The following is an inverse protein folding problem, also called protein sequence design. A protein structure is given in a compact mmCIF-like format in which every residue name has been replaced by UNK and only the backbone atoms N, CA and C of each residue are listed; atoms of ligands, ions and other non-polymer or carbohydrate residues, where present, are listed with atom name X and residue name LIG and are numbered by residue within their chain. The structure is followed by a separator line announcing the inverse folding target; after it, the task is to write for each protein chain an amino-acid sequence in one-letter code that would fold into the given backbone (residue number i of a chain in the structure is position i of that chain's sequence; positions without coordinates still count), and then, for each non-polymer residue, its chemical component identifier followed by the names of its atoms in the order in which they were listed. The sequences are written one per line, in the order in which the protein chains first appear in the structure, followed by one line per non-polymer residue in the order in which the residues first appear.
data_IF_579881525892
#
_entry.id   IF_579881525892
#
_cell.length_a   1.000
_cell.length_b   1.000
_cell.length_c   1.000
_cell.angle_alpha   90.00
_cell.angle_beta   90.00
_cell.angle_gamma   90.00
#
_symmetry.space_group_name_H-M   'P 1'
#
loop_
_entity.id
_entity.type
_entity.pdbx_description
1 polymer ?
#
# COMPACT_ATOMS: atom_id res chain seq x y z
N UNK A 1 7.02 -43.07 16.00
CA UNK A 1 7.11 -42.58 14.99
C UNK A 1 8.08 -41.15 14.88
N UNK A 2 9.14 -41.10 13.87
CA UNK A 2 9.99 -40.12 13.66
C UNK A 2 9.27 -38.45 13.96
N UNK A 3 10.43 -38.36 15.19
CA UNK A 3 9.97 -37.00 15.38
C UNK A 3 9.73 -36.03 14.12
N UNK A 4 8.80 -35.42 13.06
CA UNK A 4 8.77 -34.50 12.23
C UNK A 4 9.92 -32.96 12.73
N UNK A 5 10.98 -32.99 11.86
CA UNK A 5 11.59 -31.73 12.37
C UNK A 5 10.93 -30.70 12.21
N UNK A 6 11.09 -29.66 13.08
CA UNK A 6 10.67 -28.51 13.56
C UNK A 6 10.84 -27.21 12.23
N UNK A 7 12.35 -27.65 11.88
CA UNK A 7 13.48 -27.05 10.95
C UNK A 7 13.71 -27.62 9.63
N UNK A 8 13.61 -26.75 8.64
CA UNK A 8 14.21 -27.66 7.45
C UNK A 8 15.74 -27.72 7.31
N UNK A 9 16.28 -28.20 5.86
CA UNK A 9 17.30 -28.12 6.46
C UNK A 9 18.19 -27.02 5.97
N UNK A 10 17.84 -26.18 5.20
CA UNK A 10 18.47 -24.22 4.92
C UNK A 10 18.09 -23.49 6.06
N UNK A 11 17.07 -24.09 7.01
CA UNK A 11 17.14 -23.22 8.34
C UNK A 11 17.48 -23.63 9.28
N UNK A 12 18.13 -24.92 9.27
CA UNK A 12 19.39 -25.71 10.47
C UNK A 12 20.93 -24.62 10.15
N UNK A 13 20.84 -24.69 8.63
CA UNK A 13 22.20 -24.03 7.99
C UNK A 13 21.91 -22.38 8.28
N UNK A 14 21.46 -21.86 8.17
CA UNK A 14 21.23 -20.11 8.62
C UNK A 14 21.68 -20.08 9.46
N UNK A 15 20.80 -20.78 10.77
CA UNK A 15 21.02 -20.67 12.41
C UNK A 15 22.67 -20.41 13.12
N UNK A 16 23.49 -21.16 11.97
CA UNK A 16 24.93 -20.82 11.89
C UNK A 16 25.91 -21.07 11.11
N UNK A 17 25.22 -20.10 10.17
CA UNK A 17 25.87 -19.43 8.84
C UNK A 17 26.74 -18.15 9.64
N UNK A 18 28.40 -18.64 9.15
CA UNK A 18 28.92 -17.76 9.14
C UNK A 18 29.31 -16.63 8.57
N UNK A 19 29.90 -15.34 8.87
CA UNK A 19 29.06 -13.76 8.06
C UNK A 19 30.66 -14.22 6.62
N UNK A 20 30.22 -13.51 5.32
CA UNK A 20 31.05 -13.68 4.48
C UNK A 20 31.60 -12.20 4.44
N UNK A 21 30.77 -11.27 4.84
CA UNK A 21 31.35 -10.05 3.77
C UNK A 21 32.68 -9.49 5.24
N UNK A 22 33.57 -9.01 4.71
CA UNK A 22 34.74 -8.58 5.80
C UNK A 22 34.01 -7.68 6.56
N UNK A 23 33.43 -6.60 6.10
CA UNK A 23 33.41 -5.52 7.58
C UNK A 23 32.65 -6.44 9.08
N UNK A 24 31.61 -7.61 8.60
CA UNK A 24 30.80 -8.75 9.98
C UNK A 24 32.03 -9.06 10.44
N UNK A 25 32.78 -10.09 9.12
CA UNK A 25 34.21 -10.89 9.76
C UNK A 25 35.23 -10.29 10.91
N UNK A 26 35.25 -8.52 10.67
CA UNK A 26 35.97 -7.93 11.78
C UNK A 26 35.60 -7.47 12.47
N UNK A 27 34.03 -7.22 12.35
CA UNK A 27 33.32 -6.73 13.86
C UNK A 27 33.41 -8.28 15.00
N UNK A 28 33.20 -9.27 14.41
CA UNK A 28 33.10 -10.21 15.38
C UNK A 28 34.56 -11.11 15.59
N UNK A 29 35.79 -10.89 14.71
CA UNK A 29 36.39 -11.85 15.04
C UNK A 29 37.85 -11.28 14.93
N UNK A 30 38.12 -9.71 15.43
CA UNK A 30 39.02 -8.88 15.69
C UNK A 30 39.45 -9.19 16.83
N UNK A 31 40.92 -9.95 17.23
CA UNK A 31 41.51 -9.39 18.80
C UNK A 31 42.19 -8.44 19.49
N UNK A 32 41.65 -8.25 20.60
CA UNK A 32 42.40 -6.71 21.57
C UNK A 32 43.44 -7.71 21.84
N UNK A 33 44.38 -6.43 22.61
CA UNK A 33 45.25 -7.10 23.28
C UNK A 33 45.80 -8.09 24.12
N UNK A 34 44.61 -8.17 25.12
CA UNK A 34 44.16 -9.55 26.10
C UNK A 34 44.00 -10.78 25.54
N UNK A 35 42.89 -10.95 24.45
CA UNK A 35 43.21 -11.84 23.60
C UNK A 35 44.36 -12.35 23.03
N UNK A 36 45.48 -11.55 22.73
CA UNK A 36 46.30 -11.61 21.93
C UNK A 36 47.73 -12.25 22.26
N UNK A 37 47.59 -12.08 23.92
CA UNK A 37 48.48 -11.87 25.30
C UNK A 37 48.02 -13.89 25.49
N UNK A 38 46.82 -14.19 25.84
CA UNK A 38 47.09 -15.36 26.06
C UNK A 38 46.51 -16.32 25.22
N UNK A 39 46.68 -16.08 23.49
CA UNK A 39 47.10 -16.30 22.27
C UNK A 39 48.68 -16.81 22.43
N UNK A 40 49.10 -16.10 22.73
CA UNK A 40 51.18 -16.06 22.80
C UNK A 40 51.22 -16.87 23.25
N UNK A 41 50.73 -17.30 24.51
CA UNK A 41 51.37 -18.14 25.84
C UNK A 41 51.06 -19.48 25.11
N UNK A 42 50.71 -20.01 23.79
CA UNK A 42 50.36 -21.23 23.30
C UNK A 42 51.74 -21.28 22.77
N UNK A 43 52.44 -22.63 22.82
CA UNK A 43 53.82 -23.21 22.37
C UNK A 43 53.24 -23.64 20.90
N UNK A 44 53.83 -23.03 20.01
CA UNK A 44 53.79 -23.33 18.41
C UNK A 44 52.60 -22.72 17.40
N UNK A 45 53.32 -22.58 16.59
CA UNK A 45 52.06 -21.73 15.71
C UNK A 45 50.42 -22.95 15.42
N UNK A 46 50.50 -23.77 14.81
CA UNK A 46 49.55 -24.46 15.13
C UNK A 46 48.63 -24.30 16.65
N UNK A 47 49.02 -24.19 17.63
CA UNK A 47 48.25 -24.50 18.92
C UNK A 47 47.78 -22.80 18.80
N UNK A 48 48.56 -21.96 18.58
CA UNK A 48 48.37 -20.32 18.84
C UNK A 48 46.99 -20.51 17.86
N UNK A 49 47.29 -20.58 16.44
CA UNK A 49 46.22 -20.14 15.43
C UNK A 49 44.78 -21.08 15.79
N UNK A 50 45.17 -22.29 16.22
CA UNK A 50 43.68 -23.28 16.50
C UNK A 50 43.63 -22.90 17.72
N UNK A 51 43.93 -22.41 18.98
CA UNK A 51 43.14 -22.15 20.09
C UNK A 51 42.93 -20.30 19.87
N UNK A 52 43.33 -19.39 18.72
CA UNK A 52 42.37 -18.92 18.20
C UNK A 52 41.34 -18.59 17.14
N UNK A 53 41.20 -19.69 16.47
CA UNK A 53 40.29 -20.06 15.47
C UNK A 53 38.96 -21.09 16.66
N UNK A 54 39.17 -21.49 17.28
CA UNK A 54 38.18 -22.48 18.54
C UNK A 54 37.75 -21.03 19.45
N UNK A 55 38.55 -19.71 19.62
CA UNK A 55 38.30 -18.65 20.31
C UNK A 55 37.16 -17.83 19.29
N UNK A 56 37.32 -17.41 18.15
CA UNK A 56 36.58 -17.15 17.13
C UNK A 56 34.88 -17.64 17.22
N UNK A 57 35.02 -19.44 17.04
CA UNK A 57 33.62 -20.01 16.95
C UNK A 57 33.13 -20.01 18.09
N UNK A 58 33.57 -19.96 19.06
CA UNK A 58 32.91 -19.32 20.43
C UNK A 58 32.25 -18.14 20.66
N UNK A 59 33.02 -17.34 19.62
CA UNK A 59 32.38 -16.14 19.76
C UNK A 59 31.22 -15.83 19.05
N UNK A 60 31.35 -16.59 17.55
CA UNK A 60 30.17 -16.48 16.74
C UNK A 60 30.45 -17.61 15.93
N UNK A 61 29.95 -18.48 15.30
CA UNK A 61 28.59 -18.49 15.81
C UNK A 61 28.17 -19.08 17.47
N UNK A 62 28.99 -19.44 17.85
CA UNK A 62 29.06 -19.70 19.53
C UNK A 62 29.02 -21.04 19.78
N UNK A 63 29.47 -22.03 18.72
CA UNK A 63 29.68 -23.63 18.66
C UNK A 63 31.42 -23.86 18.79
N UNK A 64 31.79 -25.15 19.54
CA UNK A 64 33.19 -25.62 19.22
C UNK A 64 33.32 -26.22 18.02
N UNK A 65 34.43 -26.10 17.37
CA UNK A 65 34.89 -27.13 15.92
C UNK A 65 35.11 -28.31 16.66
N UNK A 66 34.49 -29.52 15.85
CA UNK A 66 35.17 -30.90 16.06
C UNK A 66 36.56 -30.84 15.75
N UNK A 67 37.18 -32.23 15.90
CA UNK A 67 38.10 -32.38 15.37
C UNK A 67 38.14 -32.79 13.37
N UNK A 68 36.74 -33.27 13.26
CA UNK A 68 36.48 -33.71 11.40
C UNK A 68 35.78 -32.58 10.88
N UNK A 69 35.61 -31.59 11.52
CA UNK A 69 34.74 -30.15 11.12
C UNK A 69 36.02 -29.26 10.81
N UNK A 70 36.05 -28.89 9.46
CA UNK A 70 37.00 -27.78 8.59
C UNK A 70 36.54 -26.55 8.96
N UNK A 71 37.75 -25.73 9.29
CA UNK A 71 37.28 -24.13 9.36
C UNK A 71 36.82 -23.74 8.38
N UNK A 72 35.87 -22.41 8.54
CA UNK A 72 35.64 -21.23 7.40
C UNK A 72 36.77 -20.72 6.79
N UNK A 73 37.17 -21.20 5.52
CA UNK A 73 38.18 -20.24 4.88
C UNK A 73 38.77 -19.64 5.29
N UNK A 74 37.93 -18.35 5.10
CA UNK A 74 37.95 -16.56 5.23
C UNK A 74 38.16 -16.11 6.68
N UNK A 75 37.63 -17.03 8.03
CA UNK A 75 37.88 -16.90 8.84
C UNK A 75 39.19 -17.13 8.77
N UNK A 76 39.64 -18.39 8.91
CA UNK A 76 41.11 -19.21 9.22
C UNK A 76 42.15 -18.44 8.38
N UNK A 77 42.07 -17.34 7.49
CA UNK A 77 42.73 -16.53 6.78
C UNK A 77 43.19 -15.33 7.80
N UNK A 78 41.89 -14.99 7.84
CA UNK A 78 41.90 -13.54 8.92
C UNK A 78 42.73 -13.51 10.22
N UNK A 79 42.66 -14.79 10.75
CA UNK A 79 43.02 -15.17 12.11
C UNK A 79 44.65 -15.35 11.95
N UNK A 80 44.86 -16.31 10.31
CA UNK A 80 46.26 -16.09 10.66
C UNK A 80 47.27 -15.23 10.05
N UNK A 81 46.52 -14.20 9.34
CA UNK A 81 47.04 -13.02 9.24
C UNK A 81 47.01 -12.11 10.40
N UNK A 82 46.32 -11.85 11.66
CA UNK A 82 46.77 -11.17 12.67
C UNK A 82 47.53 -11.88 13.39
N UNK A 83 47.47 -13.19 13.41
CA UNK A 83 48.68 -13.77 14.56
C UNK A 83 50.21 -13.78 13.94
N UNK A 84 50.01 -13.57 12.10
CA UNK A 84 51.23 -13.50 11.46
C UNK A 84 51.91 -15.33 11.02
N UNK A 85 50.95 -16.07 11.28
CA UNK A 85 51.74 -17.39 11.26
C UNK A 85 50.82 -18.03 10.10
N UNK A 86 51.09 -19.02 9.13
CA UNK A 86 50.72 -19.92 7.75
C UNK A 86 49.45 -20.85 8.49
N UNK A 87 48.50 -20.47 7.48
CA UNK A 87 47.77 -21.38 7.33
C UNK A 87 47.07 -22.75 7.50
N UNK A 88 48.60 -22.99 7.27
CA UNK A 88 48.33 -24.52 7.22
C UNK A 88 49.06 -25.27 8.26
N UNK A 89 49.59 -24.26 9.46
CA UNK A 89 49.50 -24.36 10.86
C UNK A 89 48.15 -25.56 11.21
N UNK A 90 47.61 -24.83 10.71
CA UNK A 90 45.95 -25.82 11.24
C UNK A 90 46.13 -27.15 11.09
N UNK A 91 46.77 -27.58 9.92
CA UNK A 91 46.60 -29.05 9.70
C UNK A 91 47.88 -29.86 10.83
N UNK A 92 48.10 -29.14 11.46
CA UNK A 92 48.71 -29.58 12.81
C UNK A 92 48.34 -28.94 14.31
N UNK A 93 47.22 -28.97 14.22
CA UNK A 93 46.02 -28.59 15.32
C UNK A 93 45.56 -29.48 15.78
N UNK A 94 45.75 -29.78 17.29
CA UNK A 94 44.76 -30.85 17.85
C UNK A 94 44.42 -32.15 17.28
N UNK A 95 46.07 -33.11 16.68
CA UNK A 95 46.11 -34.22 16.54
C UNK A 95 45.70 -35.03 17.13
N UNK A 96 46.05 -34.42 18.55
CA UNK A 96 45.23 -35.05 20.15
C UNK A 96 44.46 -34.72 20.39
N UNK A 97 43.10 -35.49 20.66
CA UNK A 97 41.66 -34.65 21.56
C UNK A 97 41.76 -33.85 22.27
N UNK A 98 42.91 -34.52 23.59
CA UNK A 98 43.14 -34.21 24.84
C UNK A 98 43.70 -32.63 24.61
N UNK A 99 44.26 -32.01 23.09
CA UNK A 99 44.62 -30.44 23.51
C UNK A 99 43.56 -29.38 22.95
N UNK A 100 42.53 -30.09 22.59
CA UNK A 100 41.45 -29.39 21.90
C UNK A 100 40.64 -29.23 23.07
N UNK A 101 40.42 -30.02 24.44
CA UNK A 101 39.77 -30.75 25.45
C UNK A 101 40.34 -29.56 26.06
N UNK A 102 41.94 -29.60 26.58
CA UNK A 102 42.08 -28.39 27.47
C UNK A 102 42.13 -27.42 26.93
N UNK A 103 42.36 -26.38 25.42
CA UNK A 103 41.92 -25.65 24.78
C UNK A 103 40.49 -25.05 25.17
N UNK A 104 39.53 -25.84 25.00
CA UNK A 104 38.28 -25.88 25.01
C UNK A 104 37.74 -25.17 26.56
N UNK A 105 38.55 -25.70 27.87
CA UNK A 105 38.60 -25.43 29.01
C UNK A 105 39.23 -24.36 29.87
N UNK A 106 40.03 -23.95 28.93
CA UNK A 106 41.07 -22.82 29.32
C UNK A 106 40.20 -22.04 28.54
N UNK A 107 39.69 -22.01 27.38
CA UNK A 107 38.36 -20.83 26.20
C UNK A 107 37.02 -20.29 27.55
N UNK A 108 36.84 -21.47 28.23
CA UNK A 108 35.44 -21.63 28.89
C UNK A 108 36.47 -20.41 30.04
N UNK A 109 37.46 -20.87 31.02
CA UNK A 109 37.51 -19.69 31.96
C UNK A 109 38.29 -18.65 31.94
N UNK A 110 38.90 -18.47 31.05
CA UNK A 110 39.86 -17.05 30.37
C UNK A 110 38.49 -16.48 29.83
N UNK A 111 37.69 -16.64 29.50
CA UNK A 111 36.82 -15.43 28.40
C UNK A 111 35.57 -15.70 28.78
N UNK A 112 34.96 -16.67 29.75
CA UNK A 112 33.87 -16.96 30.96
C UNK A 112 32.58 -17.67 30.09
N UNK A 113 32.85 -18.69 28.80
CA UNK A 113 31.94 -19.39 28.42
C UNK A 113 31.44 -20.44 29.35
N UNK A 114 30.27 -20.95 29.06
CA UNK A 114 29.69 -22.04 30.07
C UNK A 114 29.43 -23.16 28.93
N UNK A 115 29.12 -24.17 29.66
CA UNK A 115 29.12 -25.54 28.63
C UNK A 115 27.49 -25.41 28.87
N UNK A 116 26.34 -25.89 27.97
CA UNK A 116 25.26 -26.24 27.76
C UNK A 116 24.83 -27.35 29.04
N UNK A 117 23.76 -27.16 29.69
CA UNK A 117 23.21 -28.04 30.54
C UNK A 117 21.76 -28.08 30.84
N UNK A 118 21.78 -29.24 31.58
CA UNK A 118 19.95 -29.42 31.42
C UNK A 118 19.57 -28.06 32.11
N UNK A 119 19.96 -27.47 33.23
CA UNK A 119 19.23 -25.95 34.06
C UNK A 119 18.86 -25.13 32.91
N UNK A 120 20.11 -24.80 31.91
CA UNK A 120 19.60 -24.20 30.61
C UNK A 120 18.66 -24.61 29.79
N UNK A 121 18.78 -25.75 29.47
CA UNK A 121 17.62 -26.30 28.76
C UNK A 121 16.03 -25.94 29.03
N UNK A 122 16.18 -26.41 30.38
CA UNK A 122 14.50 -26.05 31.07
C UNK A 122 14.29 -24.44 30.96
N UNK A 123 15.54 -23.41 31.48
CA UNK A 123 15.33 -22.24 30.91
C UNK A 123 15.09 -21.98 30.07
N UNK A 124 15.22 -22.45 28.40
CA UNK A 124 15.36 -22.15 27.23
C UNK A 124 13.99 -22.76 27.60
N UNK A 125 13.60 -23.77 27.49
CA UNK A 125 11.85 -24.00 27.10
C UNK A 125 11.25 -22.89 27.61
N UNK A 126 11.15 -23.06 29.07
CA UNK A 126 10.33 -22.45 29.30
C UNK A 126 10.09 -20.55 28.91
N UNK A 127 11.64 -19.76 29.15
CA UNK A 127 11.47 -18.46 27.81
C UNK A 127 10.95 -18.76 26.41
N UNK A 128 10.99 -19.96 25.84
CA UNK A 128 10.13 -20.46 24.15
C UNK A 128 9.29 -20.44 24.65
N UNK A 129 8.39 -20.97 25.71
CA UNK A 129 7.20 -20.96 25.63
C UNK A 129 5.99 -19.70 25.69
N UNK A 130 6.36 -18.82 26.52
CA UNK A 130 6.14 -17.44 26.17
C UNK A 130 5.70 -17.23 24.59
N UNK A 131 6.94 -17.29 23.77
CA UNK A 131 7.16 -16.79 22.85
C UNK A 131 6.18 -17.51 21.51
N UNK A 132 6.35 -18.95 22.50
CA UNK A 132 5.28 -19.81 21.68
C UNK A 132 3.57 -19.66 21.37
N UNK A 133 3.34 -19.25 22.92
CA UNK A 133 2.07 -18.85 22.67
C UNK A 133 1.76 -17.65 21.59
N UNK A 134 2.80 -16.88 20.75
CA UNK A 134 2.37 -16.26 19.71
C UNK A 134 3.05 -16.77 18.38
N UNK A 135 3.48 -17.56 18.27
CA UNK A 135 3.74 -18.11 17.38
C UNK A 135 4.61 -19.46 17.41
N UNK A 136 4.55 -20.28 16.09
CA UNK A 136 5.22 -21.66 16.49
C UNK A 136 5.64 -22.46 15.16
N UNK A 137 6.34 -20.87 14.56
CA UNK A 137 7.88 -21.07 13.61
C UNK A 137 8.67 -21.73 14.44
N UNK A 138 9.11 -22.71 14.06
CA UNK A 138 10.14 -23.49 14.80
C UNK A 138 12.02 -22.79 14.39
N UNK A 139 11.91 -21.94 13.43
CA UNK A 139 13.02 -20.73 13.21
C UNK A 139 12.85 -20.08 14.00
N UNK A 140 11.84 -19.03 14.43
CA UNK A 140 11.83 -17.92 14.77
C UNK A 140 12.07 -18.55 16.60
N UNK A 141 11.78 -20.06 17.24
CA UNK A 141 12.49 -19.81 18.81
C UNK A 141 13.53 -20.44 18.38
N UNK A 142 14.11 -21.00 17.59
CA UNK A 142 15.43 -21.81 17.52
C UNK A 142 16.40 -20.27 17.31
N UNK A 143 15.93 -19.72 16.18
CA UNK A 143 17.24 -18.01 16.57
C UNK A 143 17.10 -17.53 17.68
N UNK A 144 15.83 -17.54 18.46
CA UNK A 144 15.44 -16.61 20.30
C UNK A 144 16.54 -17.75 20.66
N UNK A 145 16.44 -19.08 20.92
CA UNK A 145 17.17 -19.53 21.28
C UNK A 145 18.55 -19.38 21.44
N UNK A 146 19.25 -19.63 20.03
CA UNK A 146 20.92 -19.59 19.97
C UNK A 146 20.85 -18.00 20.38
N UNK A 147 19.95 -17.03 20.16
CA UNK A 147 20.90 -15.43 20.13
C UNK A 147 20.76 -15.51 21.53
N UNK A 148 20.02 -15.76 22.61
CA UNK A 148 19.97 -15.79 24.15
C UNK A 148 20.99 -16.53 24.58
N UNK A 149 21.30 -17.79 24.46
CA UNK A 149 22.25 -18.28 24.76
C UNK A 149 23.75 -17.78 24.51
N UNK A 150 24.12 -17.24 23.31
CA UNK A 150 25.10 -16.47 22.80
C UNK A 150 25.35 -14.96 23.76
N UNK A 151 24.30 -14.38 24.07
CA UNK A 151 24.18 -13.57 24.49
C UNK A 151 24.83 -13.65 26.85
N UNK A 152 24.03 -15.40 26.62
CA UNK A 152 24.75 -15.39 27.95
C UNK A 152 26.38 -15.86 27.83
N UNK A 153 26.86 -16.22 26.89
CA UNK A 153 27.80 -16.88 26.81
C UNK A 153 27.97 -18.30 26.87
N UNK A 154 27.07 -18.65 26.44
CA UNK A 154 26.44 -20.21 26.31
C UNK A 154 26.80 -20.55 25.52
N UNK A 155 28.01 -21.68 25.14
CA UNK A 155 28.09 -22.56 24.20
C UNK A 155 26.92 -23.26 23.52
N UNK A 156 26.67 -22.91 22.18
CA UNK A 156 25.44 -23.84 21.61
C UNK A 156 25.38 -24.84 22.15
N UNK A 157 24.24 -25.71 22.09
CA UNK A 157 24.28 -27.21 22.21
C UNK A 157 24.15 -27.79 20.35
N UNK A 158 24.33 -29.27 20.70
CA UNK A 158 23.96 -30.02 19.28
C UNK A 158 22.84 -29.25 18.85
N UNK A 159 22.31 -29.09 17.66
CA UNK A 159 20.98 -28.64 16.74
C UNK A 159 19.65 -29.42 16.78
N UNK A 160 20.14 -30.87 17.37
CA UNK A 160 18.85 -31.68 17.85
C UNK A 160 18.45 -31.48 19.25
N UNK A 161 19.22 -30.67 20.43
CA UNK A 161 18.65 -30.19 21.37
C UNK A 161 18.28 -28.43 20.99
N UNK A 162 18.49 -27.87 20.34
CA UNK A 162 17.63 -26.86 19.94
C UNK A 162 16.52 -26.95 19.24
N UNK A 163 16.38 -27.79 18.51
CA UNK A 163 15.15 -28.36 17.61
C UNK A 163 14.19 -28.82 19.35
N UNK A 164 14.80 -29.93 19.99
CA UNK A 164 14.02 -30.56 20.84
C UNK A 164 13.13 -29.48 21.75
N UNK A 165 14.40 -28.45 22.25
CA UNK A 165 13.90 -27.08 23.19
C UNK A 165 12.68 -26.57 22.57
N UNK A 166 12.77 -26.50 21.00
CA UNK A 166 11.58 -25.79 20.31
C UNK A 166 10.46 -26.59 20.26
N UNK A 167 10.39 -27.63 19.77
CA UNK A 167 9.29 -28.29 19.73
C UNK A 167 8.90 -28.71 21.03
N UNK A 168 9.21 -28.60 22.32
CA UNK A 168 8.81 -29.03 23.67
C UNK A 168 8.13 -27.58 23.68
N UNK A 169 8.57 -26.33 23.70
CA UNK A 169 7.92 -25.27 24.08
C UNK A 169 6.90 -24.85 23.29
N UNK A 170 6.78 -25.23 21.68
CA UNK A 170 4.88 -25.44 20.96
C UNK A 170 3.98 -26.31 21.71
N UNK A 171 4.97 -27.26 22.45
CA UNK A 171 4.06 -28.35 22.75
C UNK A 171 3.35 -27.90 23.80
N UNK A 172 4.16 -27.42 24.52
CA UNK A 172 3.57 -26.67 26.26
C UNK A 172 2.67 -25.53 25.74
N UNK A 173 3.04 -24.13 24.91
CA UNK A 173 2.02 -23.54 24.83
C UNK A 173 0.68 -23.73 23.65
N UNK A 174 1.01 -24.93 23.06
CA UNK A 174 -0.57 -25.67 22.78
C UNK A 174 -1.10 -26.43 23.57
N UNK A 175 -0.49 -26.63 24.54
CA UNK A 175 -1.28 -27.45 26.00
C UNK A 175 -2.08 -25.91 26.45
N UNK A 176 -0.74 -25.15 27.00
CA UNK A 176 -2.06 -23.59 27.52
C UNK A 176 -2.57 -23.36 26.14
N UNK A 177 -2.82 -22.84 24.89
CA UNK A 177 -3.81 -22.39 24.73
C UNK A 177 -4.84 -23.09 24.50
N UNK A 178 -4.68 -24.41 24.40
CA UNK A 178 -6.06 -25.54 24.63
C UNK A 178 -6.78 -25.34 25.81
N UNK A 179 -6.09 -25.37 26.68
CA UNK A 179 -6.41 -24.79 28.56
C UNK A 179 -7.27 -23.57 28.56
N UNK A 180 -6.86 -22.30 27.70
CA UNK A 180 -7.35 -21.36 27.53
C UNK A 180 -8.75 -21.13 27.02
N UNK A 181 -8.69 -21.79 25.77
CA UNK A 181 -9.68 -22.21 25.04
C UNK A 181 -11.46 -22.84 25.69
N UNK A 182 -10.44 -23.77 26.56
CA UNK A 182 -11.29 -25.16 27.27
C UNK A 182 -12.26 -25.08 28.67
N UNK A 183 -11.42 -24.35 29.18
CA UNK A 183 -11.39 -24.42 30.47
C UNK A 183 -12.78 -23.67 31.19
N UNK A 184 -12.82 -22.32 30.36
CA UNK A 184 -14.16 -21.45 30.69
C UNK A 184 -15.24 -22.20 30.43
N UNK A 185 -14.84 -23.26 29.66
CA UNK A 185 -16.17 -24.19 28.93
C UNK A 185 -17.08 -24.68 29.86
N UNK A 186 -18.17 -24.55 30.09
CA UNK A 186 -19.34 -25.12 31.20
C UNK A 186 -19.45 -25.91 30.25
N UNK A 187 -20.16 -27.52 31.11
CA UNK A 187 -21.02 -28.72 30.21
C UNK A 187 -22.07 -28.24 29.35
N UNK A 188 -23.05 -26.79 29.19
CA UNK A 188 -23.84 -27.02 28.07
C UNK A 188 -23.02 -26.49 26.69
N UNK A 189 -21.64 -25.18 26.87
CA UNK A 189 -21.29 -25.52 25.52
C UNK A 189 -20.24 -26.84 25.58
N UNK A 190 -19.75 -27.44 26.21
CA UNK A 190 -19.02 -28.65 25.35
C UNK A 190 -20.07 -29.73 25.26
N UNK A 191 -20.96 -29.77 25.40
CA UNK A 191 -22.08 -30.80 24.72
C UNK A 191 -22.62 -30.16 23.25
N UNK A 192 -23.20 -28.49 23.22
CA UNK A 192 -23.46 -27.72 21.80
C UNK A 192 -22.03 -28.51 20.96
N UNK A 193 -20.66 -27.96 21.25
CA UNK A 193 -19.90 -28.25 20.59
C UNK A 193 -19.72 -29.40 20.10
N UNK A 194 -20.13 -30.76 20.90
CA UNK A 194 -20.13 -32.30 20.45
C UNK A 194 -21.22 -32.54 19.88
N UNK A 195 -21.85 -31.67 19.72
CA UNK A 195 -23.41 -31.87 18.83
C UNK A 195 -22.86 -31.25 17.16
N UNK A 196 -21.99 -30.39 17.08
CA UNK A 196 -21.67 -30.32 15.70
C UNK A 196 -20.61 -31.31 14.54
N UNK A 197 -20.00 -32.00 15.66
CA UNK A 197 -19.61 -33.22 15.17
C UNK A 197 -20.98 -34.04 14.69
N UNK A 198 -22.21 -34.59 15.26
CA UNK A 198 -23.01 -35.45 14.44
C UNK A 198 -24.01 -34.98 13.44
N UNK A 199 -24.41 -36.11 12.92
CA UNK A 199 -25.39 -36.20 11.92
C UNK A 199 -26.42 -34.66 12.08
N UNK A 200 -26.69 -33.92 11.29
CA UNK A 200 -27.61 -32.66 11.29
C UNK A 200 -28.78 -33.69 11.05
N UNK A 201 -30.36 -32.89 11.32
CA UNK A 201 -31.70 -33.69 11.19
C UNK A 201 -31.90 -34.30 10.11
N UNK A 202 -32.21 -34.80 9.19
CA UNK A 202 -32.59 -34.63 8.07
C UNK A 202 -31.66 -34.88 6.98
N UNK A 203 -31.04 -34.56 7.26
CA UNK A 203 -29.56 -34.72 5.99
C UNK A 203 -28.40 -35.81 6.32
N UNK A 204 -27.75 -35.91 5.37
CA UNK A 204 -26.43 -36.77 5.42
C UNK A 204 -25.30 -36.24 6.01
N UNK A 205 -25.04 -34.50 6.43
CA UNK A 205 -24.41 -33.96 6.61
C UNK A 205 -24.08 -33.76 7.98
N UNK A 206 -22.90 -33.70 8.00
CA UNK A 206 -22.70 -32.76 10.02
C UNK A 206 -23.61 -31.79 10.21
N UNK A 207 -23.96 -30.85 11.63
CA UNK A 207 -23.64 -29.78 11.91
C UNK A 207 -22.80 -28.90 11.41
N UNK A 208 -21.77 -29.31 11.62
CA UNK A 208 -20.17 -28.65 11.21
C UNK A 208 -20.37 -28.52 9.88
N UNK A 209 -20.73 -29.62 9.30
CA UNK A 209 -20.21 -29.50 7.51
C UNK A 209 -21.41 -28.48 6.77
N UNK A 210 -22.80 -28.42 7.57
CA UNK A 210 -23.48 -27.63 7.04
C UNK A 210 -22.88 -26.18 7.42
N UNK A 211 -22.62 -25.60 8.72
CA UNK A 211 -22.25 -24.73 8.95
C UNK A 211 -21.02 -23.93 8.21
N UNK A 212 -20.17 -24.60 7.52
CA UNK A 212 -19.02 -24.20 6.87
C UNK A 212 -19.51 -24.59 5.15
N UNK A 213 -20.56 -24.89 4.94
CA UNK A 213 -20.58 -24.65 3.20
C UNK A 213 -20.61 -23.05 3.10
N UNK A 214 -19.70 -23.38 1.81
CA UNK A 214 -19.71 -21.62 0.59
C UNK A 214 -20.60 -21.20 0.19
N UNK A 215 -20.65 -19.77 0.39
CA UNK A 215 -21.92 -18.86 -0.10
C UNK A 215 -22.42 -19.31 -1.66
N UNK A 216 -23.85 -19.55 -1.62
CA UNK A 216 -24.12 -20.25 -2.98
C UNK A 216 -24.67 -18.17 -3.66
N UNK A 217 -25.20 -18.32 -4.53
CA UNK A 217 -26.17 -17.23 -5.66
C UNK A 217 -26.35 -16.10 -4.92
N UNK A 218 -26.01 -14.77 -5.12
CA UNK A 218 -26.36 -13.65 -4.48
C UNK A 218 -27.59 -13.35 -4.98
N UNK A 219 -29.18 -13.69 -3.46
CA UNK A 219 -29.97 -13.86 -3.42
C UNK A 219 -30.82 -13.88 -2.19
N UNK A 220 -31.84 -12.83 -2.13
CA UNK A 220 -32.44 -13.16 -0.72
C UNK A 220 -32.73 -14.46 0.38
N UNK A 221 -33.01 -15.20 -1.09
CA UNK A 221 -32.53 -16.89 -0.18
C UNK A 221 -31.88 -17.59 0.42
N UNK A 222 -30.62 -16.87 -0.12
CA UNK A 222 -29.33 -17.64 0.42
C UNK A 222 -28.83 -16.81 1.43
N UNK A 223 -29.07 -15.64 1.59
CA UNK A 223 -28.38 -14.48 2.61
C UNK A 223 -29.68 -15.06 3.68
N UNK A 224 -31.06 -15.48 4.11
CA UNK A 224 -31.60 -15.90 5.19
C UNK A 224 -30.89 -17.10 5.71
N UNK A 225 -30.18 -17.83 4.78
CA UNK A 225 -29.92 -19.39 4.59
C UNK A 225 -28.49 -19.08 5.38
N UNK A 226 -27.32 -17.89 4.96
CA UNK A 226 -26.19 -17.59 5.98
C UNK A 226 -26.59 -16.88 7.64
N UNK A 227 -27.90 -16.03 7.28
CA UNK A 227 -28.24 -15.52 8.68
C UNK A 227 -28.56 -16.88 9.81
N UNK A 228 -29.21 -18.02 9.39
CA UNK A 228 -29.33 -19.58 9.84
C UNK A 228 -28.10 -19.76 10.45
N UNK A 229 -27.10 -20.05 9.88
CA UNK A 229 -25.67 -20.32 9.76
C UNK A 229 -25.26 -19.20 10.92
N UNK A 230 -25.18 -17.86 10.94
CA UNK A 230 -25.02 -17.32 11.88
C UNK A 230 -25.44 -17.88 12.94
N UNK A 231 -27.04 -17.65 13.52
CA UNK A 231 -27.48 -18.16 14.63
C UNK A 231 -26.94 -19.12 15.53
N UNK A 232 -26.85 -20.36 13.92
CA UNK A 232 -26.55 -21.60 14.52
C UNK A 232 -25.13 -21.42 15.46
N UNK A 233 -24.41 -20.69 14.74
CA UNK A 233 -23.47 -20.12 15.38
C UNK A 233 -23.04 -19.73 16.84
N UNK A 234 -24.04 -19.20 16.44
CA UNK A 234 -24.41 -18.07 18.29
C UNK A 234 -25.14 -18.56 19.15
N UNK A 235 -25.89 -19.85 18.29
CA UNK A 235 -26.62 -20.71 19.44
C UNK A 235 -25.92 -21.67 20.86
N UNK A 236 -24.01 -21.53 20.24
CA UNK A 236 -23.33 -22.42 21.08
C UNK A 236 -23.26 -21.15 21.60
N UNK A 237 -23.61 -20.23 22.00
CA UNK A 237 -23.57 -19.59 23.53
C UNK A 237 -21.81 -19.49 24.14
N UNK A 238 -20.98 -19.09 23.71
CA UNK A 238 -19.74 -19.48 23.80
C UNK A 238 -19.14 -18.16 24.88
N UNK A 239 -18.48 -18.48 26.05
CA UNK A 239 -18.14 -17.04 26.77
C UNK A 239 -17.29 -15.88 26.01
N UNK A 240 -17.98 -14.45 26.10
CA UNK A 240 -17.85 -13.28 25.53
C UNK A 240 -16.44 -13.03 25.61
N UNK A 241 -15.75 -12.92 25.10
CA UNK A 241 -14.04 -12.34 24.96
C UNK A 241 -13.33 -13.99 25.19
N UNK A 242 -13.50 -14.70 25.12
CA UNK A 242 -12.83 -16.27 24.79
C UNK A 242 -11.65 -15.85 23.49
N UNK A 243 -12.01 -15.54 22.99
CA UNK A 243 -11.05 -14.86 21.55
C UNK A 243 -9.70 -14.83 21.98
N UNK A 244 -10.00 -13.42 23.22
CA UNK A 244 -8.95 -12.92 23.17
C UNK A 244 -7.92 -13.35 24.17
N UNK A 245 -8.31 -14.51 24.76
CA UNK A 245 -7.43 -15.32 25.92
C UNK A 245 -5.94 -15.58 25.39
N UNK A 246 -5.97 -15.97 23.80
CA UNK A 246 -5.38 -16.35 23.23
C UNK A 246 -4.77 -15.30 22.06
N UNK A 247 -3.41 -15.70 21.49
CA UNK A 247 -2.71 -14.74 20.22
C UNK A 247 -3.83 -15.27 19.20
N UNK A 248 -4.53 -14.06 18.26
CA UNK A 248 -4.93 -13.86 17.42
C UNK A 248 -3.97 -15.09 16.11
N UNK A 249 -3.13 -15.09 15.72
CA UNK A 249 -2.27 -15.87 15.25
C UNK A 249 -2.09 -17.60 15.25
N UNK A 250 -2.33 -17.48 16.26
CA UNK A 250 -2.73 -19.04 17.13
C UNK A 250 -4.08 -19.38 16.62
N UNK A 251 -4.93 -18.38 17.17
CA UNK A 251 -6.44 -19.27 17.48
C UNK A 251 -6.62 -19.29 15.32
N UNK A 252 -6.43 -18.53 14.58
CA UNK A 252 -6.60 -18.95 13.51
C UNK A 252 -6.05 -20.17 12.77
N UNK A 253 -4.58 -20.26 13.28
CA UNK A 253 -3.85 -21.26 12.84
C UNK A 253 -4.62 -22.62 12.98
N UNK A 254 -5.09 -22.76 14.68
CA UNK A 254 -5.90 -23.90 15.04
C UNK A 254 -7.07 -24.06 13.78
N UNK A 255 -8.41 -23.22 13.80
CA UNK A 255 -9.34 -22.75 13.12
C UNK A 255 -9.12 -22.81 11.44
N UNK A 256 -7.82 -23.05 11.16
CA UNK A 256 -7.35 -23.54 10.24
C UNK A 256 -7.21 -24.62 9.81
N UNK A 257 -6.46 -25.04 10.72
CA UNK A 257 -5.87 -26.72 10.24
C UNK A 257 -7.29 -27.67 11.15
N UNK A 258 -8.09 -27.19 11.80
CA UNK A 258 -9.15 -28.07 11.96
C UNK A 258 -10.03 -27.69 10.71
N UNK A 259 -10.24 -26.78 10.62
CA UNK A 259 -10.85 -26.41 8.44
C UNK A 259 -10.28 -27.17 8.06
N UNK A 260 -9.43 -28.19 7.64
CA UNK A 260 -9.15 -28.99 7.05
C UNK A 260 -9.60 -30.95 7.23
N UNK A 261 -9.81 -30.73 8.86
CA UNK A 261 -9.99 -32.23 8.88
C UNK A 261 -12.13 -32.44 8.90
N UNK A 262 -11.85 -33.50 9.01
CA UNK A 262 -13.62 -33.81 8.70
C UNK A 262 -13.94 -34.39 10.01
N UNK A 263 -15.42 -33.87 10.53
CA UNK A 263 -15.86 -34.21 12.08
C UNK A 263 -15.75 -35.81 12.50
N UNK A 264 -15.16 -36.94 11.66
CA UNK A 264 -14.87 -37.86 12.07
C UNK A 264 -13.18 -37.55 12.83
N UNK A 265 -12.41 -37.19 12.29
CA UNK A 265 -11.00 -36.45 13.27
C UNK A 265 -11.12 -36.17 14.12
N UNK A 266 -11.71 -34.91 13.95
CA UNK A 266 -12.00 -33.73 15.29
C UNK A 266 -12.36 -34.78 16.30
N UNK A 267 -13.35 -35.72 16.29
CA UNK A 267 -14.18 -36.78 17.34
C UNK A 267 -12.85 -37.24 17.65
N UNK A 268 -12.11 -37.74 16.96
CA UNK A 268 -10.44 -38.66 17.80
C UNK A 268 -9.76 -37.59 18.35
N UNK A 269 -9.75 -36.48 18.67
CA UNK A 269 -8.95 -35.52 19.69
C UNK A 269 -9.77 -35.93 21.03
N UNK A 270 -8.55 -35.67 22.22
CA UNK A 270 -8.53 -35.58 22.88
C UNK A 270 -9.91 -34.69 23.53
N UNK A 271 -10.13 -34.97 24.61
CA UNK A 271 -11.14 -33.46 25.16
C UNK A 271 -10.73 -32.32 25.02
N UNK A 272 -9.47 -31.88 25.70
CA UNK A 272 -9.52 -30.81 25.78
C UNK A 272 -8.79 -29.56 24.44
N UNK A 273 -8.09 -30.90 23.61
CA UNK A 273 -7.76 -30.07 21.89
C UNK A 273 -9.30 -29.81 21.66
N UNK A 274 -9.89 -31.15 21.66
CA UNK A 274 -11.38 -31.22 20.36
C UNK A 274 -12.06 -29.90 21.00
N UNK A 275 -12.31 -29.51 22.21
CA UNK A 275 -12.93 -28.58 22.23
C UNK A 275 -12.51 -27.12 21.97
N UNK A 276 -10.96 -27.17 22.47
CA UNK A 276 -10.29 -25.88 21.63
C UNK A 276 -10.34 -25.32 19.93
N UNK A 277 -10.36 -26.75 19.69
CA UNK A 277 -10.59 -26.67 18.01
C UNK A 277 -11.90 -26.25 17.79
N UNK A 278 -13.16 -26.85 18.47
CA UNK A 278 -13.90 -26.74 18.00
C UNK A 278 -14.29 -24.69 18.24
N UNK A 279 -13.85 -24.47 19.31
CA UNK A 279 -14.19 -23.19 19.79
C UNK A 279 -13.97 -22.18 18.60
N UNK A 280 -12.06 -22.42 18.19
CA UNK A 280 -11.63 -21.72 17.37
C UNK A 280 -12.53 -22.10 15.71
N UNK A 281 -12.56 -23.02 15.52
CA UNK A 281 -13.66 -23.31 14.33
C UNK A 281 -15.28 -22.38 14.48
N UNK A 282 -15.37 -21.83 15.76
CA UNK A 282 -16.82 -21.28 15.79
C UNK A 282 -16.48 -19.99 15.60
N UNK A 283 -15.72 -19.41 16.12
CA UNK A 283 -15.12 -18.15 16.62
C UNK A 283 -14.93 -17.56 15.16
N UNK A 284 -14.06 -18.51 13.69
CA UNK A 284 -13.75 -18.19 12.71
C UNK A 284 -15.08 -18.02 11.84
N UNK A 285 -15.78 -19.42 12.07
CA UNK A 285 -17.14 -20.03 11.27
C UNK A 285 -18.09 -18.43 11.76
N UNK A 286 -18.22 -17.74 12.41
CA UNK A 286 -18.86 -16.79 12.90
C UNK A 286 -18.29 -15.50 12.16
N UNK A 287 -17.17 -15.05 11.94
CA UNK A 287 -16.39 -14.25 11.37
C UNK A 287 -16.83 -14.28 9.73
N UNK A 288 -16.64 -15.46 9.40
CA UNK A 288 -16.59 -15.90 7.92
C UNK A 288 -18.02 -15.69 7.39
N UNK A 289 -18.86 -16.52 7.93
CA UNK A 289 -20.58 -15.96 8.22
C UNK A 289 -21.20 -14.74 7.65
N UNK A 290 -20.36 -14.16 8.88
CA UNK A 290 -20.77 -12.25 8.86
C UNK A 290 -20.00 -11.68 7.84
N UNK A 291 -19.01 -11.98 7.40
CA UNK A 291 -18.31 -11.55 6.13
C UNK A 291 -19.10 -11.65 4.68
N UNK A 292 -19.43 -13.24 4.91
CA UNK A 292 -20.48 -13.77 3.50
C UNK A 292 -21.78 -12.75 3.52
N UNK A 293 -22.56 -12.33 4.81
CA UNK A 293 -23.64 -12.01 4.56
C UNK A 293 -23.32 -10.72 4.47
N UNK A 294 -22.97 -9.80 4.78
CA UNK A 294 -22.27 -8.32 4.34
C UNK A 294 -21.90 -8.22 3.14
N UNK A 295 -20.93 -8.91 2.04
CA UNK A 295 -20.88 -9.16 0.78
C UNK A 295 -22.53 -9.51 -0.37
N UNK A 296 -22.59 -10.26 0.45
CA UNK A 296 -24.49 -10.77 -0.12
C UNK A 296 -25.19 -9.31 -0.13
N UNK A 297 -25.42 -8.67 1.15
CA UNK A 297 -25.76 -7.38 0.93
C UNK A 297 -25.42 -6.60 0.21
N UNK A 298 -24.66 -6.09 0.06
CA UNK A 298 -23.43 -5.15 -0.92
C UNK A 298 -23.80 -5.68 -2.04
N UNK A 299 -23.88 -6.63 -2.69
CA UNK A 299 -24.53 -7.10 -3.83
C UNK A 299 -25.95 -7.42 -4.28
N UNK A 300 -26.74 -7.34 -3.67
CA UNK A 300 -28.16 -7.13 -3.69
C UNK A 300 -28.87 -6.05 -3.39
N UNK A 301 -28.09 -4.84 -3.24
CA UNK A 301 -28.26 -3.53 -2.93
C UNK A 301 -27.81 -3.01 -3.98
N UNK A 302 -26.51 -3.10 -4.10
CA UNK A 302 -25.87 -2.91 -5.73
C UNK A 302 -26.63 -3.28 -6.97
N UNK A 303 -27.70 -4.35 -6.97
CA UNK A 303 -28.12 -4.90 -8.07
C UNK A 303 -29.65 -4.00 -8.43
N UNK A 304 -30.39 -3.96 -6.96
CA UNK A 304 -31.61 -2.79 -7.01
C UNK A 304 -31.42 -1.75 -7.70
N UNK A 305 -30.35 -0.48 -6.72
CA UNK A 305 -29.84 0.47 -7.48
C UNK A 305 -29.40 0.02 -8.83
N UNK A 306 -28.79 -0.77 -9.30
CA UNK A 306 -28.32 -0.32 -10.45
C UNK A 306 -30.02 -0.80 -11.72
N UNK A 307 -30.92 -1.77 -11.34
CA UNK A 307 -32.16 -1.21 -11.91
C UNK A 307 -33.06 0.08 -11.31
N UNK A 308 -32.72 0.46 -10.57
CA UNK A 308 -33.78 1.93 -10.47
C UNK A 308 -33.03 2.78 -11.16
N UNK A 309 -31.67 3.08 -11.51
CA UNK A 309 -31.24 4.02 -12.04
C UNK A 309 -30.92 3.52 -13.42
N UNK A 310 -31.26 2.73 -13.89
CA UNK A 310 -31.47 2.12 -15.64
C UNK A 310 -32.85 2.39 -15.52
N UNK A 311 -33.89 2.38 -14.93
CA UNK A 311 -35.44 2.58 -15.16
C UNK A 311 -35.66 4.18 -15.25
N UNK A 312 -34.94 4.64 -14.17
CA UNK A 312 -35.11 6.11 -14.44
C UNK A 312 -34.50 6.64 -15.39
N UNK A 313 -32.85 6.04 -16.00
CA UNK A 313 -32.62 6.55 -17.17
C UNK A 313 -33.31 6.50 -18.25
N UNK A 314 -34.23 5.19 -18.55
CA UNK A 314 -35.28 4.99 -19.84
C UNK A 314 -36.19 5.73 -19.57
N UNK A 315 -36.58 6.19 -18.65
CA UNK A 315 -37.81 7.14 -18.06
C UNK A 315 -37.55 8.60 -18.83
N UNK A 316 -36.21 8.86 -18.54
CA UNK A 316 -35.80 10.25 -18.48
C UNK A 316 -35.41 10.25 -19.82
N UNK A 317 -35.11 9.34 -20.72
CA UNK A 317 -35.29 9.63 -22.36
C UNK A 317 -36.35 9.48 -22.97
N UNK A 318 -37.61 8.74 -22.53
CA UNK A 318 -38.53 8.65 -22.82
C UNK A 318 -39.43 9.91 -22.88
N UNK A 319 -39.11 10.86 -21.51
CA UNK A 319 -39.90 11.89 -21.70
C UNK A 319 -39.08 13.20 -21.75
N UNK A 320 -38.16 12.87 -21.88
CA UNK A 320 -37.13 14.21 -22.36
C UNK A 320 -37.33 14.14 -24.03
N UNK A 321 -37.32 13.67 -24.85
CA UNK A 321 -37.92 14.24 -26.24
C UNK A 321 -38.97 15.04 -26.52
N UNK A 322 -40.39 14.45 -25.51
CA UNK A 322 -41.95 15.45 -25.27
C UNK A 322 -41.55 16.46 -25.14
N UNK A 323 -40.59 16.25 -24.18
CA UNK A 323 -40.26 18.04 -22.93
C UNK A 323 -39.95 18.85 -23.95
N UNK A 324 -38.63 18.56 -24.37
CA UNK A 324 -38.11 19.60 -25.27
C UNK A 324 -38.67 19.76 -26.78
N UNK A 325 -39.78 19.04 -27.41
CA UNK A 325 -40.47 19.12 -28.09
C UNK A 325 -41.41 20.11 -28.26
N UNK A 326 -42.02 20.42 -26.91
CA UNK A 326 -42.82 21.31 -26.22
C UNK A 326 -41.84 22.58 -26.42
N UNK A 327 -40.82 22.67 -25.42
CA UNK A 327 -40.13 23.81 -25.42
C UNK A 327 -39.59 24.45 -26.85
N UNK A 328 -39.77 23.67 -27.76
CA UNK A 328 -39.43 24.28 -28.83
C UNK A 328 -40.62 24.55 -30.05
N UNK A 329 -41.74 24.14 -29.46
CA UNK A 329 -43.09 24.99 -29.98
C UNK A 329 -43.23 26.16 -29.69
N UNK A 330 -43.06 26.74 -28.34
CA UNK A 330 -42.92 27.63 -27.59
C UNK A 330 -42.03 28.36 -27.40
N UNK A 331 -40.93 28.21 -27.58
CA UNK A 331 -39.70 28.98 -28.78
C UNK A 331 -40.00 29.14 -29.79
N UNK A 332 -41.06 28.55 -30.51
CA UNK A 332 -41.28 29.15 -31.91
C UNK A 332 -42.11 30.21 -32.19
N UNK A 333 -43.66 30.20 -31.02
CA UNK A 333 -44.69 31.01 -31.03
C UNK A 333 -44.01 32.29 -30.53
N UNK A 334 -42.86 32.49 -29.57
CA UNK A 334 -41.66 33.86 -29.00
C UNK A 334 -41.02 34.50 -30.74
N UNK A 335 -40.82 33.40 -30.98
CA UNK A 335 -40.15 34.10 -31.88
C UNK A 335 -40.79 34.60 -33.18
N UNK A 336 -42.28 33.58 -33.46
CA UNK A 336 -43.07 34.60 -34.40
C UNK A 336 -43.46 36.16 -33.76
N UNK A 337 -43.90 35.98 -32.50
CA UNK A 337 -44.47 37.09 -32.23
C UNK A 337 -43.79 38.06 -32.12
N UNK A 338 -41.92 37.54 -31.99
CA UNK A 338 -41.23 38.78 -32.14
C UNK A 338 -40.56 39.45 -33.16
N UNK A 339 -41.35 38.19 -34.63
CA UNK A 339 -41.03 39.18 -35.50
C UNK A 339 -42.06 40.01 -35.92
N UNK A 340 -43.49 39.54 -35.65
CA UNK A 340 -44.74 40.25 -36.12
C UNK A 340 -43.86 41.56 -35.13
N UNK A 341 -43.86 41.66 -33.98
CA UNK A 341 -43.67 43.10 -33.44
C UNK A 341 -42.17 43.76 -33.95
N UNK A 342 -41.53 42.79 -34.50
CA UNK A 342 -40.11 43.70 -35.57
C UNK A 342 -40.68 44.08 -36.55
N UNK A 343 -41.62 43.29 -37.68
CA UNK A 343 -42.40 43.81 -38.76
C UNK A 343 -43.08 45.03 -38.77
N UNK A 344 -43.36 45.41 -37.36
CA UNK A 344 -44.69 46.57 -37.20
C UNK A 344 -44.15 47.90 -36.65
N UNK A 345 -42.82 47.80 -35.74
CA UNK A 345 -42.21 48.85 -35.16
C UNK A 345 -40.90 48.99 -36.17
N UNK A 346 -40.87 50.37 -36.71
CA UNK A 346 -39.83 51.06 -36.87
C UNK A 346 -38.37 51.24 -35.95
N UNK A 347 -38.77 51.53 -34.70
CA UNK A 347 -38.33 51.56 -33.71
C UNK A 347 -37.53 50.41 -32.88
N UNK A 348 -38.55 49.42 -33.03
CA UNK A 348 -37.74 48.35 -32.98
C UNK A 348 -36.66 47.35 -33.49
N UNK A 349 -37.32 48.10 -35.48
CA UNK A 349 -36.01 47.51 -36.40
C UNK A 349 -34.55 48.39 -36.47
N UNK A 350 -34.99 49.45 -35.78
CA UNK A 350 -34.05 50.65 -35.84
C UNK A 350 -33.06 49.84 -34.81
N UNK A 351 -33.50 49.87 -33.64
CA UNK A 351 -32.89 49.09 -32.25
C UNK A 351 -31.97 47.51 -32.62
N UNK A 352 -32.70 46.65 -33.40
CA UNK A 352 -32.21 45.65 -33.37
C UNK A 352 -31.18 45.42 -35.01
N UNK A 353 -31.23 46.58 -36.01
CA UNK A 353 -30.05 46.72 -36.65
C UNK A 353 -28.86 47.20 -36.19
N UNK A 354 -29.02 48.30 -34.90
CA UNK A 354 -28.11 48.68 -34.65
C UNK A 354 -27.30 47.81 -33.75
N UNK A 355 -28.27 46.76 -33.25
CA UNK A 355 -27.62 45.82 -32.71
C UNK A 355 -27.02 44.68 -33.30
N UNK A 356 -27.34 44.29 -34.29
CA UNK A 356 -26.49 43.38 -35.24
C UNK A 356 -25.66 44.10 -36.38
N UNK A 357 -25.72 45.37 -36.54
CA UNK A 357 -24.35 46.09 -37.13
C UNK A 357 -23.16 46.38 -36.29
N UNK A 358 -23.23 46.22 -35.18
CA UNK A 358 -22.55 46.27 -34.09
C UNK A 358 -21.82 44.66 -34.04
N UNK A 359 -22.88 43.59 -33.96
CA UNK A 359 -22.42 42.54 -34.32
C UNK A 359 -21.66 41.46 -35.61
N UNK A 360 -22.13 42.51 -36.33
CA UNK A 360 -21.30 42.25 -38.19
C UNK A 360 -20.10 43.12 -38.02
N UNK A 361 -19.56 44.50 -37.48
CA UNK A 361 -18.84 45.21 -37.34
C UNK A 361 -17.48 44.13 -36.27
N UNK A 362 -17.97 43.26 -35.41
CA UNK A 362 -17.01 42.75 -34.47
C UNK A 362 -16.64 41.70 -34.70
N UNK A 363 -17.23 40.64 -35.68
CA UNK A 363 -17.39 39.91 -36.77
C UNK A 363 -16.29 40.15 -37.77
N UNK A 364 -16.93 40.86 -38.40
CA UNK A 364 -15.93 41.99 -39.67
C UNK A 364 -13.93 41.76 -38.78
N UNK A 365 -14.14 42.85 -37.92
CA UNK A 365 -13.20 42.90 -37.22
C UNK A 365 -12.69 41.73 -36.82
N UNK A 366 -13.08 40.51 -36.30
CA UNK A 366 -12.36 39.47 -36.09
C UNK A 366 -11.86 38.61 -37.29
N UNK A 367 -12.99 38.48 -38.59
CA UNK A 367 -12.33 38.22 -39.35
C UNK A 367 -11.08 38.65 -39.85
N UNK A 368 -10.84 39.65 -39.96
CA UNK A 368 -9.38 40.77 -40.69
C UNK A 368 -8.55 40.25 -39.54
N UNK A 369 -8.42 39.92 -38.27
CA UNK A 369 -7.49 39.72 -37.65
C UNK A 369 -7.28 38.15 -38.01
N UNK A 370 -8.32 37.56 -37.81
CA UNK A 370 -8.27 35.84 -38.16
C UNK A 370 -7.99 35.28 -39.70
N UNK A 371 -6.83 36.18 -40.84
CA UNK A 371 -6.79 36.06 -41.56
C UNK A 371 -6.16 34.88 -42.02
N UNK A 372 -5.53 33.84 -41.44
CA UNK A 372 -4.22 32.95 -41.95
C UNK A 372 -5.57 31.92 -42.06
N UNK A 373 -5.90 30.78 -42.82
CA UNK A 373 -6.17 29.41 -43.24
C UNK A 373 -8.28 30.30 -43.31
N UNK A 374 -8.38 30.94 -43.94
CA UNK A 374 -9.63 31.44 -44.37
C UNK A 374 -10.25 31.46 -43.02
N UNK A 375 -10.01 31.74 -42.23
CA UNK A 375 -10.96 32.22 -40.51
C UNK A 375 -10.98 30.82 -39.87
N UNK A 376 -10.67 29.76 -40.39
CA UNK A 376 -11.08 28.35 -39.73
C UNK A 376 -10.24 28.06 -38.88
N UNK A 377 -10.55 27.19 -37.85
CA UNK A 377 -10.17 27.04 -36.43
C UNK A 377 -10.41 25.30 -36.90
N UNK A 378 -8.78 24.29 -37.65
CA UNK A 378 -9.02 23.22 -37.51
C UNK A 378 -7.96 22.34 -36.58
N UNK A 379 -8.10 22.92 -35.50
CA UNK A 379 -7.18 22.23 -34.73
C UNK A 379 -7.67 20.66 -34.10
N UNK A 380 -6.92 19.67 -33.98
CA UNK A 380 -7.48 18.44 -33.46
C UNK A 380 -8.16 18.26 -32.31
N UNK A 381 -7.94 18.98 -30.80
CA UNK A 381 -8.44 19.58 -29.40
C UNK A 381 -9.19 20.34 -29.54
N UNK A 382 -10.12 20.01 -28.68
CA UNK A 382 -10.89 20.55 -28.40
C UNK A 382 -10.65 21.65 -27.19
N UNK A 383 -9.30 21.62 -26.79
CA UNK A 383 -8.33 22.76 -25.71
C UNK A 383 -7.50 23.80 -26.73
N UNK A 384 -7.31 22.99 -28.28
CA UNK A 384 -6.58 24.33 -28.94
C UNK A 384 -7.48 25.16 -29.57
N UNK A 385 -8.44 24.10 -29.94
CA UNK A 385 -9.75 25.21 -30.77
C UNK A 385 -10.29 26.34 -29.49
N UNK A 386 -10.30 26.39 -28.40
CA UNK A 386 -10.62 26.98 -27.29
C UNK A 386 -9.17 28.22 -26.94
N UNK A 387 -8.10 27.77 -26.86
CA UNK A 387 -6.91 28.77 -27.16
C UNK A 387 -7.22 29.58 -28.11
N UNK A 388 -7.33 28.85 -29.50
CA UNK A 388 -7.08 29.97 -30.67
C UNK A 388 -8.14 30.82 -30.52
N UNK A 389 -9.49 30.62 -30.42
CA UNK A 389 -10.81 31.40 -30.40
C UNK A 389 -10.73 32.46 -29.08
N UNK A 390 -10.16 32.05 -27.78
CA UNK A 390 -9.78 33.15 -26.49
C UNK A 390 -8.66 33.33 -27.11
N UNK A 391 -7.44 33.43 -27.80
CA UNK A 391 -6.61 34.58 -28.32
C UNK A 391 -7.34 35.46 -29.18
N UNK A 392 -7.84 35.27 -30.10
CA UNK A 392 -8.91 36.12 -31.39
C UNK A 392 -9.66 36.87 -30.43
N UNK A 393 -10.20 36.35 -29.34
CA UNK A 393 -11.17 37.05 -28.81
C UNK A 393 -10.11 38.59 -28.11
N UNK A 394 -9.36 37.86 -27.28
CA UNK A 394 -8.22 38.99 -26.79
C UNK A 394 -7.50 39.75 -27.70
N UNK A 395 -6.84 39.67 -28.95
CA UNK A 395 -6.77 40.61 -29.65
C UNK A 395 -7.74 41.47 -30.37
N UNK A 396 -8.83 41.30 -30.48
CA UNK A 396 -9.68 41.65 -30.64
C UNK A 396 -10.41 42.78 -30.15
N UNK A 397 -10.66 42.50 -28.64
CA UNK A 397 -10.88 43.14 -27.28
C UNK A 397 -9.37 44.40 -27.49
N UNK A 398 -8.07 43.82 -27.67
CA UNK A 398 -7.18 45.12 -27.23
C UNK A 398 -6.99 46.03 -28.61
N UNK A 399 -7.48 45.70 -29.66
CA UNK A 399 -7.42 46.79 -30.38
C UNK A 399 -9.00 47.43 -30.21
N UNK A 400 -9.88 47.02 -29.99
CA UNK A 400 -11.04 47.95 -29.47
C UNK A 400 -10.73 48.77 -28.21
N UNK A 401 -9.94 48.17 -27.37
CA UNK A 401 -9.45 48.71 -26.38
C UNK A 401 -8.47 50.23 -26.78
N UNK A 402 -8.17 50.16 -27.94
CA UNK A 402 -6.41 50.65 -28.75
C UNK A 402 -7.35 52.03 -28.88
N UNK A 403 -8.40 51.79 -29.93
CA UNK A 403 -9.20 52.64 -30.52
C UNK A 403 -10.18 53.50 -29.82
N UNK A 404 -10.81 52.85 -28.58
CA UNK A 404 -11.64 53.69 -27.56
C UNK A 404 -10.18 54.84 -27.66
N UNK A 405 -9.57 54.59 -26.33
CA UNK A 405 -8.33 55.35 -26.23
C UNK A 405 -8.02 56.50 -27.11
N UNK A 406 -7.49 56.21 -28.02
CA UNK A 406 -7.19 57.32 -29.26
C UNK A 406 -8.23 57.28 -29.79
N UNK A 407 -9.21 57.46 -30.03
CA UNK A 407 -10.80 58.38 -30.52
C UNK A 407 -10.50 59.06 -29.50
N UNK A 408 -11.07 58.68 -28.50
CA UNK A 408 -10.68 60.04 -26.98
C UNK A 408 -9.77 61.12 -27.27
N UNK A 409 -8.57 60.74 -27.32
CA UNK A 409 -7.25 61.51 -27.39
C UNK A 409 -6.86 62.40 -28.55
N UNK A 410 -7.80 61.89 -29.97
CA UNK A 410 -7.93 62.48 -31.19
C UNK A 410 -8.73 63.84 -30.94
N UNK A 411 -10.11 63.24 -30.22
CA UNK A 411 -11.26 63.99 -29.84
C UNK A 411 -10.53 65.20 -29.38
N UNK A 412 -9.68 64.84 -27.72
CA UNK A 412 -9.21 66.17 -27.09
C UNK A 412 -8.28 66.70 -28.00
N UNK A 413 -7.26 66.35 -28.60
CA UNK A 413 -6.57 67.36 -29.45
C UNK A 413 -7.68 68.44 -30.44
N UNK A 414 -8.21 67.32 -30.95
CA UNK A 414 -8.58 68.32 -31.88
C UNK A 414 -9.82 69.80 -31.10
N UNK A 415 -10.11 69.27 -30.29
CA UNK A 415 -10.56 70.13 -29.66
C UNK A 415 -9.61 71.34 -28.97
N UNK A 416 -8.26 71.27 -28.64
CA UNK A 416 -7.61 71.81 -28.04
C UNK A 416 -6.80 72.37 -28.94
N UNK A 417 -6.91 72.39 -30.39
CA UNK A 417 -6.65 73.24 -31.72
C UNK A 417 -8.09 74.34 -32.20
N UNK A 418 -8.65 74.16 -31.60
CA UNK A 418 -10.09 74.85 -31.66
C UNK A 418 -11.07 74.64 -32.73
N UNK A 419 -10.92 73.44 -33.18
CA UNK A 419 -11.62 72.65 -34.09
C UNK A 419 -13.14 72.31 -33.35
N UNK A 420 -14.19 73.15 -34.11
CA UNK A 420 -15.55 73.14 -33.64
C UNK A 420 -15.87 71.29 -34.13
N UNK A 421 -15.61 70.40 -33.18
CA UNK A 421 -16.67 69.18 -33.16
C UNK A 421 -18.09 69.05 -32.25
N UNK A 422 -19.07 68.58 -33.49
CA UNK A 422 -20.44 68.32 -32.76
C UNK A 422 -20.36 67.09 -32.52
N UNK A 423 -20.44 67.03 -30.67
CA UNK A 423 -20.84 66.25 -29.64
C UNK A 423 -22.00 65.28 -30.16
N UNK A 424 -23.07 65.87 -31.06
CA UNK A 424 -24.33 65.10 -31.41
C UNK A 424 -23.29 63.75 -32.33
N UNK A 425 -21.91 63.93 -33.28
CA UNK A 425 -21.82 63.14 -34.10
C UNK A 425 -21.03 61.85 -33.56
N UNK A 426 -20.51 62.21 -32.20
CA UNK A 426 -19.62 61.60 -31.23
C UNK A 426 -19.98 59.66 -30.91
N UNK A 427 -21.95 59.88 -30.90
CA UNK A 427 -22.33 59.07 -30.85
C UNK A 427 -22.48 58.07 -31.75
N UNK A 428 -22.12 58.26 -32.91
CA UNK A 428 -21.81 57.43 -33.92
C UNK A 428 -20.39 56.38 -34.59
N UNK A 429 -19.49 57.62 -33.93
CA UNK A 429 -17.88 56.65 -33.67
C UNK A 429 -18.50 54.98 -32.83
N UNK A 430 -17.68 54.70 -34.03
CA UNK A 430 -17.35 52.69 -33.97
C UNK A 430 -16.05 52.79 -33.65
N UNK A 431 -15.22 51.94 -32.15
CA UNK A 431 -13.86 52.08 -31.55
C UNK A 431 -13.76 50.22 -32.52
N UNK A 432 -14.66 49.90 -33.47
CA UNK A 432 -14.23 48.79 -34.31
C UNK A 432 -13.27 48.68 -35.38
N UNK A 433 -13.18 49.63 -35.96
CA UNK A 433 -12.98 50.30 -37.00
C UNK A 433 -11.02 49.84 -37.20
N UNK A 434 -10.74 49.15 -38.35
CA UNK A 434 -9.41 48.59 -37.77
C UNK A 434 -8.39 49.16 -39.54
N UNK A 435 -8.63 49.69 -39.99
CA UNK A 435 -7.82 50.24 -41.47
C UNK A 435 -6.15 50.49 -40.85
N UNK A 436 -6.87 51.27 -40.03
CA UNK A 436 -4.88 52.03 -39.50
C UNK A 436 -4.53 51.38 -38.90
N UNK A 437 -4.28 49.74 -38.54
CA UNK A 437 -3.84 49.04 -37.85
C UNK A 437 -3.25 48.23 -39.00
N UNK A 438 -2.17 47.55 -38.91
CA UNK A 438 -1.27 47.00 -39.75
C UNK A 438 -1.31 45.47 -39.29
N UNK A 439 -2.55 44.60 -39.83
CA UNK A 439 -2.51 42.98 -39.23
C UNK A 439 -1.60 42.44 -40.32
N UNK A 440 -0.93 42.65 -41.17
CA UNK A 440 0.28 42.04 -42.02
C UNK A 440 1.46 42.55 -41.61
N UNK A 441 2.46 41.78 -42.67
CA UNK A 441 3.92 42.28 -42.29
C UNK A 441 5.43 41.37 -41.31
N UNK A 442 6.05 41.35 -40.98
CA UNK A 442 7.22 41.22 -39.70
C UNK A 442 7.03 41.29 -38.78
N UNK A 443 6.54 40.80 -37.66
CA UNK A 443 6.29 41.35 -36.03
C UNK A 443 7.04 40.89 -35.47
N UNK A 444 8.42 42.26 -35.87
CA UNK A 444 9.83 41.97 -35.05
C UNK A 444 9.20 42.33 -33.96
N UNK A 445 9.55 41.36 -32.73
CA UNK A 445 9.52 41.89 -30.97
C UNK A 445 10.60 42.14 -30.55
N UNK A 446 11.57 43.15 -31.33
CA UNK A 446 12.43 44.15 -30.29
C UNK A 446 11.43 44.55 -29.08
N UNK A 447 12.10 44.48 -28.10
CA UNK A 447 11.30 45.53 -27.08
C UNK A 447 12.06 47.18 -27.33
N UNK A 448 10.72 47.41 -27.93
CA UNK A 448 10.65 48.32 -28.53
C UNK A 448 10.88 49.62 -27.47
N UNK A 449 12.17 50.03 -26.55
CA UNK A 449 11.76 51.19 -25.67
C UNK A 449 11.42 52.47 -25.94
N UNK A 450 10.84 52.84 -27.51
CA UNK A 450 10.11 53.78 -27.80
C UNK A 450 8.32 54.09 -27.06
N UNK A 451 7.87 52.98 -26.54
CA UNK A 451 6.88 53.08 -25.69
C UNK A 451 6.86 52.77 -24.30
N UNK A 452 7.82 53.48 -23.51
CA UNK A 452 7.80 53.01 -21.96
C UNK A 452 6.83 53.53 -21.03
N UNK A 453 6.64 52.64 -19.71
CA UNK A 453 6.30 53.22 -18.57
C UNK A 453 4.62 54.35 -18.53
N UNK A 454 3.91 54.00 -19.26
CA UNK A 454 2.15 54.45 -19.80
C UNK A 454 2.49 55.54 -20.59
N UNK A 455 3.26 55.90 -20.85
CA UNK A 455 3.04 56.80 -22.20
C UNK A 455 2.21 56.52 -23.59
N UNK A 456 1.97 57.26 -24.49
CA UNK A 456 1.06 56.83 -25.48
C UNK A 456 1.86 57.20 -26.25
N UNK A 457 1.68 57.10 -27.91
CA UNK A 457 2.36 56.65 -29.32
C UNK A 457 1.60 58.34 -29.61
N UNK A 458 2.83 59.31 -30.00
CA UNK A 458 2.14 60.47 -30.27
C UNK A 458 0.89 60.59 -31.98
N UNK A 459 0.04 61.11 -31.53
CA UNK A 459 -1.00 61.80 -32.70
C UNK A 459 0.02 61.67 -33.96
N UNK A 460 -0.73 61.97 -34.91
CA UNK A 460 -0.07 62.69 -36.31
C UNK A 460 -0.37 64.50 -36.36
N UNK A 461 0.55 64.56 -36.81
CA UNK A 461 0.54 66.07 -36.40
C UNK A 461 -1.00 66.17 -37.65
N UNK A 462 -1.42 67.20 -37.60
CA UNK A 462 -2.85 68.01 -38.06
C UNK A 462 -1.97 68.80 -39.16
N UNK A 463 -2.68 68.58 -40.33
CA UNK A 463 -2.13 69.43 -41.89
C UNK A 463 -2.30 71.09 -41.37
N UNK A 464 -1.31 71.96 -41.37
CA UNK A 464 -1.47 73.27 -41.21
C UNK A 464 -3.04 73.61 -41.87
N UNK A 465 -3.34 74.66 -41.06
CA UNK A 465 -4.90 75.32 -41.73
C UNK A 465 -5.35 75.97 -43.34
#
# INVERSE_FOLDING_TARGET
MPRRSILSATERESLLTLPDAKDELIRHYTFNETDLSVIRQRRGAANRLGFAVQLCYLRFPGIFLGVDDPPFLPLLRMVAAQLKVPVESWNHYGQREQTRREHLVELQTVFGFKPFTMSHYRQAVHTLTELALQTDKGIVLASTLVENQRRQSIILPAMNAIERASAEAITRANRSIHAALADSLIPVHRQRLDELLKRKDGSKMTWLAWLRQSPAKPNSRHMLEHIERLKAWQALDLPAGIERQVHQNRLLKIAREGGQMTPADLAKFESQRRHATLVALAIEGMATVTDEIIDLHDRIIGKLFNAAKNKHQQQFQASGKAINDKVRMYGRIERTLFILDWLQSVELRRRVHAGLNKGEARNALARAVFFYRLGEIRDRSFEQQRYRASGLNLVTAAIVLWNTVYLERATSALRAHGKALDDTLLQYLSPLGWEHINLTGDYLWRSSAKVGAGKFRPLRPLPPA
#
